data_IF_178548485200
#
_entry.id   IF_178548485200
#
_cell.length_a   1.000
_cell.length_b   1.000
_cell.length_c   1.000
_cell.angle_alpha   90.00
_cell.angle_beta   90.00
_cell.angle_gamma   90.00
#
_symmetry.space_group_name_H-M   'P 1'
#
loop_
_entity.id
_entity.type
_entity.pdbx_description
1 polymer ?
#
# COMPACT_ATOMS: atom_id res chain seq x y z
N UNK A 1 -12.60 -60.00 -6.61
CA UNK A 1 -12.30 -58.83 -5.25
C UNK A 1 -11.08 -58.86 -5.64
N UNK A 2 -10.60 -57.83 -6.76
CA UNK A 2 -9.44 -57.20 -7.22
C UNK A 2 -9.39 -55.67 -8.26
N UNK A 3 -11.20 -55.00 -7.76
CA UNK A 3 -11.22 -54.07 -8.40
C UNK A 3 -11.90 -53.17 -6.71
N UNK A 4 -11.29 -53.22 -6.01
CA UNK A 4 -11.43 -52.03 -4.86
C UNK A 4 -10.15 -51.86 -3.98
N UNK A 5 -8.47 -52.31 -4.33
CA UNK A 5 -7.50 -51.81 -4.34
C UNK A 5 -6.84 -50.57 -4.84
N UNK A 6 -7.50 -49.80 -5.89
CA UNK A 6 -7.24 -48.64 -6.63
C UNK A 6 -7.72 -47.45 -6.39
N UNK A 7 -8.45 -47.39 -5.53
CA UNK A 7 -9.59 -45.99 -4.93
C UNK A 7 -9.41 -45.59 -3.55
N UNK A 8 -7.30 -46.06 -3.27
CA UNK A 8 -6.96 -45.88 -1.75
C UNK A 8 -5.62 -45.01 -2.07
N UNK A 9 -5.41 -44.57 -3.32
CA UNK A 9 -4.33 -43.92 -4.07
C UNK A 9 -4.49 -42.27 -4.29
N UNK A 10 -5.96 -42.01 -4.50
CA UNK A 10 -5.73 -40.74 -4.72
C UNK A 10 -6.57 -39.63 -3.62
N UNK A 11 -6.21 -39.92 -2.26
CA UNK A 11 -7.40 -39.06 -1.11
C UNK A 11 -5.86 -38.79 -0.18
N UNK A 12 -4.81 -38.71 -0.48
CA UNK A 12 -3.88 -38.63 0.50
C UNK A 12 -2.51 -37.12 0.02
N UNK A 13 -3.61 -36.42 -0.95
CA UNK A 13 -2.89 -34.75 -1.14
C UNK A 13 -3.61 -33.91 -0.88
N UNK A 14 -4.13 -33.72 0.75
CA UNK A 14 -4.34 -32.18 1.42
C UNK A 14 -2.83 -32.14 1.49
N UNK A 15 -2.43 -30.84 0.65
CA UNK A 15 -1.28 -30.08 0.62
C UNK A 15 -1.51 -29.78 1.53
N UNK A 16 -1.55 -29.26 2.52
CA UNK A 16 -1.35 -28.29 3.76
C UNK A 16 -0.58 -27.47 3.08
N UNK A 17 -1.62 -26.30 2.64
CA UNK A 17 -1.34 -25.18 2.14
C UNK A 17 -0.54 -24.28 3.28
N UNK A 18 0.96 -25.05 4.07
CA UNK A 18 1.66 -23.54 4.98
C UNK A 18 1.46 -22.42 3.47
N UNK A 19 0.69 -21.45 4.46
CA UNK A 19 0.97 -19.84 4.11
C UNK A 19 2.44 -19.80 3.84
N UNK A 20 2.65 -18.93 2.74
CA UNK A 20 4.17 -19.03 2.44
C UNK A 20 4.51 -17.81 3.39
N UNK A 21 4.87 -17.83 4.74
CA UNK A 21 5.25 -17.20 5.38
C UNK A 21 6.65 -16.86 4.99
N UNK A 22 6.74 -15.39 4.97
CA UNK A 22 8.35 -15.07 4.62
C UNK A 22 8.98 -13.85 6.06
N UNK A 23 10.19 -13.46 5.97
CA UNK A 23 10.62 -13.21 7.17
C UNK A 23 10.64 -11.67 6.55
N UNK A 24 10.11 -10.83 7.65
CA UNK A 24 10.46 -9.59 7.89
C UNK A 24 11.65 -8.68 7.84
N UNK A 25 12.23 -7.82 6.83
CA UNK A 25 13.42 -7.46 6.83
C UNK A 25 13.48 -6.12 7.53
N UNK A 26 14.70 -5.71 7.92
CA UNK A 26 14.94 -4.53 8.48
C UNK A 26 14.47 -3.78 7.93
N UNK A 27 14.74 -3.49 6.20
CA UNK A 27 14.53 -2.61 5.41
C UNK A 27 12.82 -2.49 5.27
N UNK A 28 12.15 -3.22 5.63
CA UNK A 28 10.75 -3.16 5.79
C UNK A 28 10.05 -1.80 5.33
N UNK A 29 10.08 -1.54 6.40
CA UNK A 29 9.63 -0.36 7.48
C UNK A 29 10.16 0.37 8.39
N UNK A 30 10.33 2.01 8.53
CA UNK A 30 10.82 2.62 9.85
C UNK A 30 9.46 3.38 10.60
N UNK A 31 9.65 2.83 11.94
CA UNK A 31 8.40 3.03 13.02
C UNK A 31 9.37 4.15 13.63
N UNK A 32 8.28 5.63 13.56
CA UNK A 32 8.76 6.74 14.13
C UNK A 32 7.97 7.24 15.52
N UNK A 33 7.38 6.02 15.74
CA UNK A 33 6.19 6.27 17.32
C UNK A 33 5.74 4.68 17.35
N UNK A 34 5.36 4.48 18.70
CA UNK A 34 4.89 3.71 19.10
C UNK A 34 3.64 2.71 18.38
N UNK A 35 2.71 4.02 17.53
CA UNK A 35 1.23 3.40 17.30
C UNK A 35 1.49 3.12 16.18
N UNK A 36 2.82 3.47 15.16
CA UNK A 36 3.27 2.45 14.06
C UNK A 36 3.02 0.98 14.32
N UNK A 37 3.52 0.63 15.43
CA UNK A 37 3.97 -0.85 15.77
C UNK A 37 2.33 -1.61 15.35
N UNK A 38 1.10 -1.04 15.79
CA UNK A 38 -0.10 -1.63 15.63
C UNK A 38 -0.26 -2.12 14.24
N UNK A 39 -0.52 -3.70 14.31
CA UNK A 39 -1.05 -4.18 12.66
C UNK A 39 -0.03 -5.13 12.33
N UNK A 40 1.17 -4.56 12.64
CA UNK A 40 2.23 -5.14 12.05
C UNK A 40 2.62 -6.70 12.63
N UNK A 41 3.55 -7.41 11.95
CA UNK A 41 3.54 -9.00 12.49
C UNK A 41 5.26 -9.61 12.28
N UNK A 42 5.76 -9.21 13.48
CA UNK A 42 7.37 -9.22 12.82
C UNK A 42 7.75 -11.01 12.91
N UNK A 43 8.10 -11.44 11.76
CA UNK A 43 8.76 -12.75 11.59
C UNK A 43 10.63 -12.55 11.16
N UNK A 44 10.73 -13.27 12.63
CA UNK A 44 12.42 -13.11 12.46
C UNK A 44 12.94 -14.25 11.88
N UNK A 45 14.81 -14.08 11.87
CA UNK A 45 15.37 -14.53 11.24
C UNK A 45 16.22 -16.00 11.78
N UNK A 46 16.31 -15.08 13.36
CA UNK A 46 17.22 -15.82 14.31
C UNK A 46 16.65 -15.78 15.36
N UNK A 47 17.03 -16.56 16.62
CA UNK A 47 16.47 -16.40 17.95
C UNK A 47 17.96 -16.82 18.86
N UNK A 48 18.35 -16.08 19.80
CA UNK A 48 19.28 -16.45 20.85
C UNK A 48 18.59 -16.63 21.81
N UNK A 49 18.77 -17.36 22.97
CA UNK A 49 18.68 -17.39 24.52
C UNK A 49 19.49 -17.46 25.38
N UNK A 50 20.14 -16.50 26.23
CA UNK A 50 20.95 -16.60 26.95
C UNK A 50 21.64 -17.47 27.74
N UNK A 51 22.68 -17.50 27.38
CA UNK A 51 23.65 -18.65 28.02
C UNK A 51 23.32 -20.02 26.28
N UNK A 52 22.43 -20.10 25.37
CA UNK A 52 22.55 -20.92 24.63
C UNK A 52 23.05 -20.69 23.61
N UNK A 53 23.04 -21.51 22.54
CA UNK A 53 23.51 -21.42 21.39
C UNK A 53 22.82 -20.40 20.14
N UNK A 54 22.93 -19.19 19.46
CA UNK A 54 22.23 -18.53 18.19
C UNK A 54 21.76 -19.00 17.26
N UNK A 55 20.76 -19.51 17.05
CA UNK A 55 20.02 -20.41 15.98
C UNK A 55 19.43 -19.91 14.67
N UNK A 56 19.32 -19.72 13.77
CA UNK A 56 18.63 -19.50 12.50
C UNK A 56 17.52 -20.08 12.42
N UNK A 57 16.57 -19.42 12.17
CA UNK A 57 14.75 -20.12 12.37
C UNK A 57 13.93 -19.83 10.92
N UNK A 58 13.01 -21.28 10.77
CA UNK A 58 12.29 -21.25 9.63
C UNK A 58 11.25 -19.72 9.17
N UNK A 59 10.85 -19.43 8.29
CA UNK A 59 10.38 -18.16 8.15
C UNK A 59 8.74 -18.29 8.89
N UNK A 60 8.26 -17.50 9.72
CA UNK A 60 7.18 -17.85 10.48
C UNK A 60 7.42 -18.95 11.42
N UNK A 61 8.61 -19.27 11.50
CA UNK A 61 8.75 -20.36 12.60
C UNK A 61 8.67 -19.77 14.60
N UNK A 62 8.73 -18.56 14.16
CA UNK A 62 8.16 -17.86 14.98
C UNK A 62 7.88 -16.49 14.74
N UNK A 63 6.55 -15.70 15.46
CA UNK A 63 6.18 -14.40 15.18
C UNK A 63 5.98 -13.70 16.20
N UNK A 64 5.40 -11.80 16.09
CA UNK A 64 5.35 -11.47 17.05
C UNK A 64 4.01 -10.52 16.51
N UNK A 65 2.54 -10.31 16.63
CA UNK A 65 1.78 -9.59 16.31
C UNK A 65 1.62 -8.66 16.64
N UNK A 66 1.47 -7.23 16.77
CA UNK A 66 1.40 -6.23 17.81
C UNK A 66 -0.19 -5.82 17.32
N UNK A 67 -1.35 -5.39 18.07
CA UNK A 67 -2.73 -5.17 18.40
C UNK A 67 -2.50 -4.06 18.95
N UNK A 68 -3.35 -3.22 19.05
CA UNK A 68 -3.70 -2.09 20.47
C UNK A 68 -3.95 -2.80 22.07
N UNK A 69 -4.65 -4.02 21.74
CA UNK A 69 -4.70 -4.73 23.30
C UNK A 69 -4.07 -5.98 23.79
N UNK A 70 -3.30 -6.84 22.34
CA UNK A 70 -2.59 -7.78 22.29
C UNK A 70 -1.72 -8.01 21.53
N UNK A 71 -0.51 -8.50 22.44
CA UNK A 71 0.54 -9.05 21.01
C UNK A 71 0.44 -10.61 21.27
N UNK A 72 0.50 -10.93 19.93
CA UNK A 72 -0.21 -12.17 19.29
C UNK A 72 1.94 -13.32 19.35
N UNK A 73 1.94 -14.00 20.03
CA UNK A 73 3.43 -14.72 19.66
C UNK A 73 3.40 -15.72 19.41
N UNK A 74 3.89 -16.19 18.40
CA UNK A 74 3.66 -17.65 17.82
C UNK A 74 5.25 -18.17 17.93
N UNK A 75 5.48 -19.45 18.13
CA UNK A 75 6.95 -20.07 18.24
C UNK A 75 6.30 -21.68 19.38
N UNK A 76 7.00 -22.28 19.13
CA UNK A 76 6.94 -23.94 19.93
C UNK A 76 6.93 -23.70 21.37
N UNK A 77 7.43 -22.71 21.60
CA UNK A 77 8.26 -22.62 23.30
C UNK A 77 7.65 -21.60 24.43
N UNK A 78 6.85 -20.65 23.42
CA UNK A 78 6.44 -19.19 23.98
C UNK A 78 4.60 -18.73 23.06
N UNK A 79 4.49 -19.83 22.65
CA UNK A 79 3.37 -19.42 21.86
C UNK A 79 1.97 -19.08 23.25
N UNK A 80 1.25 -17.58 22.28
CA UNK A 80 0.56 -17.24 23.19
C UNK A 80 -0.06 -15.55 22.78
N UNK A 81 -1.35 -15.37 23.52
CA UNK A 81 -1.97 -14.10 23.41
C UNK A 81 -1.50 -13.84 24.99
N UNK A 82 -0.99 -12.27 24.79
CA UNK A 82 -0.81 -11.65 25.99
C UNK A 82 -1.30 -9.79 25.42
N UNK A 83 -1.83 -9.72 26.92
CA UNK A 83 -2.77 -8.61 27.11
C UNK A 83 -1.92 -7.15 26.98
N UNK A 84 -1.77 -5.98 25.70
CA UNK A 84 -0.77 -5.51 26.06
C UNK A 84 -1.49 -4.39 27.18
N UNK A 85 -0.78 -3.73 28.22
CA UNK A 85 -1.38 -2.74 29.77
C UNK A 85 -0.58 -1.66 28.57
N UNK A 86 0.38 -1.22 28.37
CA UNK A 86 0.84 -0.20 28.12
C UNK A 86 2.06 -0.45 26.31
N UNK A 87 2.43 0.72 26.00
CA UNK A 87 3.78 0.50 24.51
C UNK A 87 4.18 1.76 24.38
N UNK A 88 5.30 1.96 25.26
CA UNK A 88 6.04 3.53 25.56
C UNK A 88 7.21 3.34 24.67
N UNK A 89 7.89 4.66 24.57
CA UNK A 89 8.85 4.95 24.02
C UNK A 89 9.99 4.74 24.90
N UNK A 90 10.82 4.45 24.64
CA UNK A 90 12.69 4.13 25.23
C UNK A 90 13.80 4.85 24.40
N UNK A 91 15.18 4.76 25.00
CA UNK A 91 15.81 5.55 24.05
C UNK A 91 16.89 4.42 23.03
N UNK A 92 16.16 2.95 23.53
CA UNK A 92 16.75 1.79 21.99
C UNK A 92 15.35 1.52 20.86
N UNK A 93 14.38 2.31 21.36
CA UNK A 93 13.01 1.90 20.73
C UNK A 93 11.69 1.71 21.62
N UNK A 94 10.90 0.68 21.49
CA UNK A 94 9.96 0.66 22.07
C UNK A 94 10.10 -0.29 23.38
N UNK A 95 8.86 -0.42 24.45
CA UNK A 95 8.69 -1.34 25.18
C UNK A 95 7.22 -1.48 25.31
N UNK A 96 6.92 -2.70 24.95
CA UNK A 96 5.19 -3.48 25.23
C UNK A 96 5.46 -4.13 26.13
N UNK A 97 4.94 -3.58 27.77
CA UNK A 97 4.46 -4.34 28.75
C UNK A 97 3.30 -5.26 28.65
N UNK A 98 3.59 -6.98 28.65
CA UNK A 98 2.46 -7.48 28.65
C UNK A 98 2.16 -8.11 29.91
N UNK A 99 0.67 -8.36 30.02
CA UNK A 99 -0.21 -8.86 31.28
C UNK A 99 -0.50 -10.72 30.64
N UNK A 100 -0.43 -11.57 31.29
CA UNK A 100 -0.90 -13.28 31.08
C UNK A 100 -2.25 -13.13 31.19
N UNK A 101 -3.02 -13.00 30.18
CA UNK A 101 -4.70 -13.28 30.75
C UNK A 101 -5.59 -14.25 31.53
N UNK A 102 -4.42 -14.73 31.80
CA UNK A 102 -5.13 -16.10 32.93
C UNK A 102 -4.35 -15.84 34.20
N UNK A 103 -3.18 -15.06 34.26
CA UNK A 103 -3.09 -14.71 36.08
C UNK A 103 -1.83 -13.50 35.93
N UNK A 104 -2.88 -12.02 36.25
CA UNK A 104 -2.31 -10.43 36.64
C UNK A 104 -0.91 -11.08 36.65
N UNK A 105 -0.09 -11.45 38.17
CA UNK A 105 1.23 -11.65 38.20
C UNK A 105 1.87 -11.86 37.48
N UNK A 106 1.58 -12.95 36.65
CA UNK A 106 3.13 -13.19 35.14
C UNK A 106 2.71 -11.95 34.30
N UNK A 107 3.50 -10.67 34.41
CA UNK A 107 3.92 -9.80 33.84
C UNK A 107 5.30 -10.40 32.97
N UNK A 108 5.03 -9.62 31.69
CA UNK A 108 6.14 -9.60 30.55
C UNK A 108 6.24 -8.68 29.94
N UNK A 109 6.93 -9.12 28.85
CA UNK A 109 7.61 -7.56 28.05
C UNK A 109 7.81 -8.16 26.72
N UNK A 110 7.59 -7.04 25.72
CA UNK A 110 8.74 -7.46 24.01
C UNK A 110 8.96 -6.14 24.39
N UNK A 111 10.20 -5.88 23.96
CA UNK A 111 11.46 -4.55 23.43
C UNK A 111 11.28 -4.67 22.26
N UNK A 112 11.11 -3.54 21.53
CA UNK A 112 11.60 -3.38 20.14
C UNK A 112 12.84 -2.75 20.09
N UNK A 113 13.48 -3.44 19.57
CA UNK A 113 14.44 -2.68 19.55
C UNK A 113 14.97 -1.85 18.02
N UNK A 114 15.26 -0.44 18.05
CA UNK A 114 15.51 -0.08 16.92
C UNK A 114 17.20 0.56 16.76
N UNK A 115 17.52 0.36 15.51
CA UNK A 115 18.44 1.36 15.05
C UNK A 115 18.62 2.59 14.58
N UNK A 116 19.89 3.37 13.79
CA UNK A 116 19.47 4.69 14.44
C UNK A 116 18.61 4.88 12.98
N UNK A 117 17.65 4.54 11.64
CA UNK A 117 17.27 4.74 11.24
C UNK A 117 15.76 4.49 11.07
N UNK A 118 15.57 4.33 12.49
CA UNK A 118 13.96 4.00 13.13
C UNK A 118 13.65 2.76 12.41
N UNK A 119 14.83 1.70 12.43
CA UNK A 119 13.89 0.06 11.96
C UNK A 119 14.37 -0.90 13.21
N UNK A 120 13.71 -1.79 12.73
CA UNK A 120 13.14 -2.92 13.81
C UNK A 120 14.62 -3.54 13.59
N UNK A 121 15.69 -4.10 14.18
CA UNK A 121 16.76 -4.83 14.21
C UNK A 121 16.54 -6.05 14.90
N UNK A 122 16.34 -5.83 16.41
CA UNK A 122 15.71 -7.01 17.20
C UNK A 122 14.71 -7.08 18.01
N UNK A 123 13.88 -8.10 18.26
CA UNK A 123 12.83 -7.88 19.63
C UNK A 123 13.69 -8.76 20.93
N UNK A 124 13.11 -7.90 21.93
CA UNK A 124 13.52 -9.00 23.33
C UNK A 124 11.88 -9.13 23.95
N UNK A 125 11.93 -10.96 24.01
CA UNK A 125 10.68 -11.09 24.98
C UNK A 125 11.32 -12.03 25.89
N UNK A 126 10.47 -11.17 26.63
CA UNK A 126 9.86 -12.37 27.97
C UNK A 126 8.71 -12.40 28.58
N UNK A 127 8.03 -13.95 28.74
CA UNK A 127 7.01 -14.15 28.63
C UNK A 127 6.59 -13.83 30.45
N UNK A 128 7.49 -13.76 31.48
CA UNK A 128 7.22 -13.46 32.60
C UNK A 128 8.88 -12.83 33.72
N UNK A 129 8.55 -12.54 35.00
CA UNK A 129 9.95 -12.40 35.49
C UNK A 129 10.57 -13.54 35.83
N UNK A 130 10.64 -14.85 35.84
CA UNK A 130 10.82 -15.87 36.03
C UNK A 130 11.58 -16.71 35.04
N UNK A 131 10.96 -16.17 33.28
CA UNK A 131 11.47 -16.93 32.19
C UNK A 131 12.41 -15.81 31.78
N UNK A 132 13.58 -17.41 31.01
CA UNK A 132 14.78 -16.19 30.48
C UNK A 132 14.01 -15.06 29.15
N UNK A 133 14.60 -14.40 29.03
CA UNK A 133 14.79 -13.11 28.02
C UNK A 133 15.08 -14.06 26.60
N UNK A 134 14.51 -13.67 25.64
CA UNK A 134 14.90 -14.49 24.35
C UNK A 134 15.25 -13.04 23.57
N UNK A 135 16.06 -13.27 22.25
CA UNK A 135 16.11 -12.46 21.25
C UNK A 135 15.88 -12.45 20.00
N UNK A 136 15.03 -12.27 19.26
CA UNK A 136 15.21 -12.57 18.01
C UNK A 136 15.44 -11.38 17.31
N UNK A 137 16.41 -11.86 15.97
CA UNK A 137 16.53 -10.68 15.39
C UNK A 137 16.26 -10.60 13.68
N UNK A 138 15.91 -9.52 13.09
CA UNK A 138 15.06 -9.29 11.79
C UNK A 138 16.54 -9.67 11.02
N UNK A 139 15.38 -10.28 9.53
CA UNK A 139 16.95 -10.50 8.41
C UNK A 139 17.06 -8.91 7.83
N UNK A 140 18.62 -9.44 7.57
CA UNK A 140 18.67 -8.13 6.10
C UNK A 140 17.97 -8.54 5.00
N UNK A 141 17.42 -7.84 4.04
CA UNK A 141 17.13 -7.96 2.39
C UNK A 141 17.83 -8.40 1.61
N UNK A 142 17.85 -10.04 1.26
CA UNK A 142 18.78 -10.23 0.29
C UNK A 142 19.35 -9.67 -0.67
N UNK A 143 20.27 -9.34 -1.42
CA UNK A 143 20.50 -8.08 -2.13
C UNK A 143 19.99 -8.17 -3.58
N UNK A 144 20.27 -9.81 -4.29
CA UNK A 144 19.07 -9.82 -4.82
C UNK A 144 17.71 -9.84 -4.77
N UNK A 145 16.89 -9.69 -4.22
CA UNK A 145 15.67 -8.87 -3.81
C UNK A 145 15.59 -7.39 -3.63
N UNK A 146 16.30 -6.61 -2.64
CA UNK A 146 16.35 -5.96 -3.05
C UNK A 146 16.41 -4.91 -4.30
N UNK A 147 17.45 -5.28 -5.35
CA UNK A 147 17.48 -5.15 -6.61
C UNK A 147 16.27 -5.35 -7.46
N UNK A 148 15.58 -6.44 -7.21
CA UNK A 148 14.10 -6.62 -7.83
C UNK A 148 12.90 -5.94 -7.56
N UNK A 149 12.94 -5.60 -6.09
CA UNK A 149 12.22 -4.48 -5.30
C UNK A 149 12.52 -3.08 -5.70
N UNK A 150 13.60 -2.80 -6.12
CA UNK A 150 14.18 -1.54 -6.64
C UNK A 150 13.30 -1.10 -7.90
N UNK A 151 13.61 -2.20 -8.79
CA UNK A 151 13.23 -2.19 -10.15
C UNK A 151 11.90 -2.07 -10.38
N UNK A 152 10.97 -3.07 -9.23
CA UNK A 152 9.73 -2.80 -9.04
C UNK A 152 8.96 -1.96 -8.38
N UNK A 153 9.29 -1.54 -7.18
CA UNK A 153 8.38 -0.76 -6.38
C UNK A 153 8.67 0.82 -6.67
N UNK A 154 8.13 1.69 -6.50
CA UNK A 154 8.28 3.06 -6.51
C UNK A 154 8.99 3.19 -4.95
N UNK A 155 10.23 4.08 -5.19
CA UNK A 155 10.91 4.91 -4.48
C UNK A 155 10.39 5.82 -3.73
N UNK A 156 10.57 6.67 -2.29
CA UNK A 156 9.61 7.55 -1.75
C UNK A 156 10.42 8.63 -2.33
N UNK A 157 11.16 8.56 -3.28
CA UNK A 157 12.29 9.63 -3.84
C UNK A 157 12.04 9.67 -5.22
N UNK A 158 11.71 8.71 -6.12
CA UNK A 158 11.36 8.42 -7.57
C UNK A 158 10.53 9.52 -8.47
N UNK A 159 9.27 9.84 -7.93
CA UNK A 159 8.22 10.75 -8.43
C UNK A 159 8.20 12.03 -7.82
N UNK A 160 8.46 12.90 -8.56
CA UNK A 160 8.21 14.19 -8.69
C UNK A 160 6.66 14.89 -9.18
N UNK A 161 5.99 15.68 -8.41
CA UNK A 161 5.02 15.90 -8.89
C UNK A 161 4.98 17.48 -8.35
N UNK A 162 5.48 18.51 -9.45
CA UNK A 162 5.38 19.81 -9.81
C UNK A 162 4.00 21.04 -9.16
N UNK A 163 3.07 20.30 -9.83
CA UNK A 163 1.68 20.73 -9.23
C UNK A 163 0.75 19.47 -9.93
N UNK A 164 -0.27 19.94 -9.46
CA UNK A 164 -1.59 18.81 -9.51
C UNK A 164 -1.90 17.96 -11.28
N UNK A 165 -1.57 19.17 -12.24
CA UNK A 165 -1.98 18.60 -13.27
C UNK A 165 -0.54 18.03 -13.83
N UNK A 166 0.80 18.03 -13.38
CA UNK A 166 1.95 17.01 -13.36
C UNK A 166 1.55 15.81 -12.90
N UNK A 167 0.28 15.26 -12.34
CA UNK A 167 0.36 13.74 -11.42
C UNK A 167 -0.67 12.53 -13.31
N UNK A 168 -1.15 13.47 -14.40
CA UNK A 168 -1.40 12.61 -14.92
C UNK A 168 -0.46 11.80 -16.03
N UNK A 169 -1.15 10.59 -16.11
CA UNK A 169 0.34 9.82 -16.67
C UNK A 169 1.43 9.18 -16.05
N UNK A 170 1.16 9.53 -14.41
CA UNK A 170 1.92 8.68 -13.41
C UNK A 170 1.65 7.17 -13.06
N UNK A 171 2.34 6.33 -12.64
CA UNK A 171 2.26 5.00 -12.15
C UNK A 171 2.90 4.75 -10.83
N UNK A 172 1.98 4.24 -9.86
CA UNK A 172 3.05 4.25 -8.46
C UNK A 172 2.74 2.46 -8.12
N UNK A 173 3.72 2.02 -7.94
CA UNK A 173 3.84 0.99 -7.22
C UNK A 173 3.98 1.06 -6.23
N UNK A 174 3.00 0.68 -4.92
CA UNK A 174 3.12 0.91 -3.37
C UNK A 174 4.22 -0.54 -2.91
N UNK A 175 4.91 -0.27 -1.72
CA UNK A 175 5.70 -1.41 -1.11
C UNK A 175 5.02 -1.79 0.28
N UNK A 176 3.96 -1.19 0.64
CA UNK A 176 3.59 -1.50 1.72
C UNK A 176 1.96 -0.94 1.77
N UNK A 177 1.29 -1.81 2.26
CA UNK A 177 -0.25 -0.91 2.52
C UNK A 177 -1.12 -1.50 3.88
N UNK A 178 -1.28 -0.82 4.78
CA UNK A 178 -2.05 -0.52 5.72
C UNK A 178 -3.47 -0.65 5.40
N UNK A 179 -4.10 -1.32 6.19
CA UNK A 179 -5.97 -1.31 6.44
C UNK A 179 -5.95 -0.84 7.67
N UNK A 180 -6.37 0.56 7.63
CA UNK A 180 -6.67 1.40 8.67
C UNK A 180 -8.05 0.71 9.26
N UNK A 181 -9.07 0.36 8.97
CA UNK A 181 -10.17 -0.16 9.48
C UNK A 181 -10.09 -1.68 10.93
N UNK A 182 -9.32 -2.47 9.82
CA UNK A 182 -8.79 -3.95 10.34
C UNK A 182 -7.70 -3.78 11.19
N UNK A 183 -6.73 -2.31 11.04
CA UNK A 183 -5.38 -2.65 11.88
C UNK A 183 -4.62 -3.65 11.52
N UNK A 184 -4.22 -3.82 10.31
CA UNK A 184 -3.53 -4.73 9.56
C UNK A 184 -2.90 -3.91 8.95
N UNK A 185 -1.41 -4.53 8.93
CA UNK A 185 0.03 -3.97 8.19
C UNK A 185 0.75 -5.47 7.64
N UNK A 186 0.36 -5.01 6.24
CA UNK A 186 0.83 -5.93 4.81
C UNK A 186 1.95 -5.42 4.24
N UNK A 187 3.02 -5.99 4.08
CA UNK A 187 4.21 -6.23 2.80
C UNK A 187 3.22 -6.20 1.49
N UNK A 188 3.44 -5.79 0.50
CA UNK A 188 3.41 -5.81 -1.00
C UNK A 188 4.20 -6.89 -1.39
N UNK A 189 3.86 -7.53 -2.41
CA UNK A 189 4.71 -8.65 -3.02
C UNK A 189 4.71 -8.17 -4.58
N UNK A 190 5.67 -8.36 -5.30
CA UNK A 190 5.82 -8.39 -6.66
C UNK A 190 4.58 -9.10 -7.65
N UNK A 191 4.65 -10.01 -6.81
CA UNK A 191 3.72 -11.09 -7.35
C UNK A 191 1.54 -10.80 -6.82
N UNK A 192 1.78 -9.76 -6.11
CA UNK A 192 0.73 -8.82 -5.74
C UNK A 192 -0.11 -7.99 -6.82
N UNK A 193 1.28 -7.36 -8.12
CA UNK A 193 0.60 -7.15 -8.72
C UNK A 193 -0.14 -5.26 -8.87
N UNK A 194 0.25 -4.79 -7.24
CA UNK A 194 -0.66 -3.44 -7.04
C UNK A 194 0.20 -2.83 -7.55
N UNK A 195 -0.54 -1.61 -7.82
CA UNK A 195 -0.26 -0.49 -8.50
C UNK A 195 -1.17 0.32 -9.12
N UNK A 196 -1.13 1.81 -8.93
CA UNK A 196 -1.84 3.01 -9.84
C UNK A 196 -1.69 3.47 -10.82
N UNK A 197 -2.36 3.91 -11.65
CA UNK A 197 -2.25 4.89 -12.79
C UNK A 197 -3.01 5.96 -12.64
N UNK A 198 -2.46 6.82 -12.60
CA UNK A 198 -3.71 8.30 -13.21
C UNK A 198 -3.46 8.48 -14.73
N UNK A 199 -4.37 8.65 -15.10
CA UNK A 199 -4.89 9.06 -16.28
C UNK A 199 -6.07 9.75 -16.95
N UNK A 200 -5.38 10.85 -17.91
CA UNK A 200 -6.02 11.86 -18.64
C UNK A 200 -6.89 11.46 -20.20
N UNK A 201 -8.01 11.57 -20.00
CA UNK A 201 -8.52 10.89 -21.54
C UNK A 201 -9.14 12.09 -22.11
N UNK A 202 -8.83 12.31 -23.15
CA UNK A 202 -9.15 13.93 -24.16
C UNK A 202 -10.16 13.08 -25.28
N UNK A 203 -11.46 13.57 -24.76
CA UNK A 203 -12.38 13.15 -26.03
C UNK A 203 -12.47 14.58 -26.91
N UNK A 204 -12.72 15.04 -28.37
CA UNK A 204 -13.09 15.46 -29.46
C UNK A 204 -14.24 15.08 -30.28
N UNK A 205 -15.46 16.35 -29.36
CA UNK A 205 -16.59 16.48 -30.56
C UNK A 205 -16.46 17.54 -31.33
N UNK A 206 -16.68 16.92 -32.43
CA UNK A 206 -17.07 17.84 -34.01
C UNK A 206 -18.51 17.97 -34.28
N UNK A 207 -18.74 19.45 -33.58
CA UNK A 207 -20.18 20.02 -33.16
C UNK A 207 -19.96 20.95 -35.11
N UNK A 208 -21.05 20.17 -36.17
CA UNK A 208 -21.42 21.18 -36.88
C UNK A 208 -22.42 21.70 -37.19
N UNK A 209 -22.43 23.16 -36.93
CA UNK A 209 -23.27 24.21 -37.48
C UNK A 209 -24.02 25.07 -38.41
N UNK A 210 -24.64 24.43 -39.28
CA UNK A 210 -25.36 25.18 -40.27
C UNK A 210 -25.65 26.45 -40.04
N UNK A 211 -25.17 27.22 -40.29
CA UNK A 211 -25.25 28.39 -40.06
C UNK A 211 -26.57 28.81 -40.89
N UNK A 212 -28.11 29.11 -40.28
CA UNK A 212 -29.04 29.75 -41.05
C UNK A 212 -28.90 30.94 -41.49
N UNK A 213 -28.97 31.11 -42.74
CA UNK A 213 -28.57 32.82 -43.41
C UNK A 213 -30.08 33.88 -43.15
N UNK A 214 -30.55 34.53 -42.34
CA UNK A 214 -31.51 34.82 -42.67
C UNK A 214 -31.49 35.74 -43.46
N UNK A 215 -32.71 35.74 -44.73
CA UNK A 215 -33.52 36.13 -45.57
C UNK A 215 -33.81 38.09 -45.52
N UNK A 216 -33.52 38.36 -45.98
CA UNK A 216 -34.05 40.37 -46.36
C UNK A 216 -32.84 41.08 -45.70
N UNK A 217 -32.61 41.77 -46.26
CA UNK A 217 -32.84 43.00 -47.44
C UNK A 217 -31.76 43.43 -48.29
N UNK A 218 -31.54 43.42 -49.61
CA UNK A 218 -31.74 44.94 -50.14
C UNK A 218 -31.60 44.67 -51.84
N UNK A 219 -32.78 44.67 -52.47
CA UNK A 219 -33.05 44.87 -53.98
C UNK A 219 -31.69 45.43 -54.59
N UNK A 220 -30.87 45.11 -55.75
CA UNK A 220 -30.53 45.15 -56.87
C UNK A 220 -30.19 44.52 -58.03
N UNK A 221 -30.71 45.01 -59.40
CA UNK A 221 -30.84 44.53 -60.16
C UNK A 221 -30.00 42.75 -60.98
N UNK A 222 -31.14 42.35 -62.16
CA UNK A 222 -30.63 41.51 -62.24
C UNK A 222 -29.16 41.58 -63.43
N UNK A 223 -27.87 40.62 -62.78
CA UNK A 223 -27.59 40.07 -64.10
C UNK A 223 -27.12 38.66 -64.19
N UNK A 224 -27.20 38.02 -64.63
CA UNK A 224 -26.84 36.76 -65.19
C UNK A 224 -25.33 35.75 -64.74
N UNK A 225 -25.62 35.56 -63.98
CA UNK A 225 -23.88 34.89 -63.60
C UNK A 225 -24.13 33.34 -63.12
N UNK A 226 -23.72 32.26 -63.54
CA UNK A 226 -23.91 30.82 -63.61
C UNK A 226 -23.57 30.55 -62.52
N UNK A 227 -24.97 29.35 -61.99
CA UNK A 227 -24.60 28.62 -60.69
C UNK A 227 -23.68 27.62 -60.70
N UNK A 228 -22.71 27.79 -59.96
CA UNK A 228 -22.01 26.81 -59.07
C UNK A 228 -20.89 27.04 -58.38
N UNK A 229 -21.28 27.50 -57.03
CA UNK A 229 -20.39 26.99 -56.07
C UNK A 229 -20.99 28.13 -54.84
N UNK A 230 -21.84 27.92 -53.63
CA UNK A 230 -22.05 28.28 -52.57
C UNK A 230 -21.08 27.22 -52.16
N UNK A 231 -19.75 28.35 -51.80
CA UNK A 231 -19.11 28.27 -50.35
C UNK A 231 -20.07 28.14 -49.07
N UNK A 232 -20.37 26.65 -49.38
CA UNK A 232 -20.57 26.32 -47.34
C UNK A 232 -18.96 26.48 -46.57
N UNK A 233 -18.95 27.89 -46.37
CA UNK A 233 -18.21 28.35 -44.71
C UNK A 233 -18.92 27.45 -44.08
N UNK A 234 -18.25 26.14 -43.82
CA UNK A 234 -18.09 25.47 -42.23
C UNK A 234 -17.45 25.33 -41.59
N UNK A 235 -18.18 26.10 -40.90
CA UNK A 235 -17.37 26.53 -39.31
C UNK A 235 -17.00 25.18 -38.95
N UNK A 236 -15.98 24.58 -38.46
CA UNK A 236 -16.06 22.98 -37.39
C UNK A 236 -15.72 24.21 -36.48
N UNK A 237 -16.97 23.60 -35.25
CA UNK A 237 -16.45 24.19 -34.16
C UNK A 237 -16.35 22.67 -33.16
N UNK A 238 -14.93 22.46 -32.79
CA UNK A 238 -14.24 21.68 -31.98
C UNK A 238 -14.27 21.45 -30.51
N UNK A 239 -14.96 20.67 -29.83
CA UNK A 239 -15.46 20.62 -28.43
C UNK A 239 -14.49 19.61 -27.58
N UNK A 240 -13.67 19.85 -27.03
CA UNK A 240 -12.60 19.25 -26.49
C UNK A 240 -13.28 19.13 -24.71
N UNK A 241 -13.01 17.92 -24.13
CA UNK A 241 -13.63 17.43 -22.94
C UNK A 241 -12.62 16.49 -22.44
N UNK A 242 -12.50 16.53 -21.57
CA UNK A 242 -10.73 16.18 -20.48
C UNK A 242 -11.85 15.77 -19.29
N UNK A 243 -11.75 14.06 -19.12
CA UNK A 243 -12.09 12.86 -18.40
C UNK A 243 -10.79 12.43 -17.06
N UNK A 244 -10.49 12.72 -16.20
CA UNK A 244 -9.43 12.17 -15.16
C UNK A 244 -9.93 11.10 -14.33
N UNK A 245 -8.85 10.45 -14.42
CA UNK A 245 -9.47 9.01 -13.36
C UNK A 245 -7.74 8.63 -12.89
N UNK A 246 -8.26 8.12 -11.37
CA UNK A 246 -7.51 6.81 -10.85
C UNK A 246 -7.68 5.60 -11.04
N UNK A 247 -6.86 4.71 -11.25
CA UNK A 247 -6.94 3.27 -12.06
C UNK A 247 -6.43 2.74 -10.55
N UNK A 248 -7.02 2.06 -9.87
CA UNK A 248 -6.14 1.10 -8.83
C UNK A 248 -6.22 -0.42 -9.28
N UNK A 249 -4.86 -1.26 -9.98
CA UNK A 249 -4.84 -2.01 -10.55
C UNK A 249 -4.20 -3.21 -9.24
N UNK A 250 -4.66 -4.78 -8.94
CA UNK A 250 -4.39 -5.49 -8.37
C UNK A 250 -4.51 -6.98 -8.10
N UNK A 251 -3.93 -8.10 -7.73
CA UNK A 251 -4.05 -9.34 -8.05
C UNK A 251 -5.10 -9.50 -6.55
N UNK A 252 -6.53 -10.25 -6.51
CA UNK A 252 -7.07 -11.17 -5.42
C UNK A 252 -6.49 -12.07 -5.55
N UNK A 253 -6.42 -13.12 -4.47
CA UNK A 253 -6.18 -14.16 -4.00
C UNK A 253 -7.26 -14.67 -2.97
N UNK A 254 -7.84 -15.44 -3.37
CA UNK A 254 -9.44 -16.52 -2.74
C UNK A 254 -8.36 -17.76 -2.12
N UNK A 255 -9.13 -18.13 -0.84
CA UNK A 255 -8.98 -19.04 0.01
C UNK A 255 -8.88 -20.55 -1.07
N UNK A 256 -9.86 -20.60 -1.98
CA UNK A 256 -9.46 -21.58 -2.75
C UNK A 256 -8.20 -21.76 -3.80
N UNK A 257 -7.25 -20.95 -3.47
CA UNK A 257 -6.13 -20.89 -4.32
C UNK A 257 -6.42 -19.86 -5.64
N UNK A 258 -7.67 -19.99 -6.02
CA UNK A 258 -7.65 -19.06 -7.26
C UNK A 258 -7.19 -16.86 -7.23
N UNK A 259 -7.33 -16.69 -8.24
CA UNK A 259 -6.82 -15.26 -7.71
C UNK A 259 -7.74 -14.42 -9.18
N UNK A 260 -7.65 -13.58 -9.24
CA UNK A 260 -8.77 -12.66 -10.02
C UNK A 260 -7.91 -11.60 -9.91
N UNK A 261 -7.71 -10.64 -11.27
CA UNK A 261 -7.37 -9.61 -11.54
C UNK A 261 -8.05 -8.45 -11.10
N UNK A 262 -8.20 -7.73 -10.44
CA UNK A 262 -9.01 -6.85 -10.15
C UNK A 262 -8.86 -5.37 -10.51
N UNK A 263 -9.77 -4.75 -11.52
CA UNK A 263 -9.39 -2.97 -11.22
C UNK A 263 -10.60 -2.22 -11.56
N UNK A 264 -10.05 -1.19 -10.35
CA UNK A 264 -11.44 -0.02 -10.06
C UNK A 264 -10.79 1.27 -10.64
N UNK A 265 -11.82 2.03 -11.65
CA UNK A 265 -11.56 3.24 -11.93
C UNK A 265 -12.65 3.94 -11.22
N UNK A 266 -11.84 4.83 -10.68
CA UNK A 266 -11.81 6.78 -10.21
C UNK A 266 -12.13 7.83 -10.81
N UNK A 267 -13.31 8.28 -11.40
CA UNK A 267 -13.22 9.20 -11.76
C UNK A 267 -13.25 10.65 -11.37
N UNK A 268 -12.19 11.37 -11.24
CA UNK A 268 -11.98 12.40 -10.50
C UNK A 268 -12.61 13.49 -11.15
N UNK A 269 -12.89 14.38 -10.07
CA UNK A 269 -13.92 14.89 -10.35
C UNK A 269 -13.22 16.62 -10.33
N UNK A 270 -12.48 16.67 -9.21
CA UNK A 270 -11.53 18.06 -8.35
C UNK A 270 -10.43 17.83 -7.66
N UNK A 271 -9.66 18.37 -7.92
CA UNK A 271 -8.22 18.16 -6.74
C UNK A 271 -7.89 19.43 -6.00
N UNK A 272 -7.63 19.03 -4.96
CA UNK A 272 -7.11 20.12 -3.78
C UNK A 272 -6.08 19.95 -3.08
N UNK A 273 -5.25 20.58 -3.18
CA UNK A 273 -3.87 20.98 -2.50
C UNK A 273 -3.70 21.24 -1.33
N UNK A 274 -3.49 20.54 0.19
CA UNK A 274 -3.22 21.27 1.27
C UNK A 274 -1.62 21.04 1.18
N UNK A 275 -1.48 22.46 2.35
CA UNK A 275 0.44 22.08 2.96
C UNK A 275 -0.21 21.88 4.60
N UNK A 276 1.30 21.06 4.74
CA UNK A 276 1.33 21.54 6.41
C UNK A 276 2.87 22.12 6.19
N UNK A 277 2.59 23.29 6.66
CA UNK A 277 3.85 24.52 7.44
C UNK A 277 4.42 23.77 8.23
N UNK A 278 4.20 22.59 9.08
CA UNK A 278 4.74 21.97 10.40
C UNK A 278 5.84 20.81 10.00
N UNK A 279 5.38 20.44 8.69
CA UNK A 279 6.13 18.93 8.35
C UNK A 279 8.18 18.95 8.35
N UNK A 280 8.55 18.48 9.03
CA UNK A 280 9.89 18.39 9.41
C UNK A 280 10.16 18.05 8.16
N UNK A 281 11.62 17.99 7.53
CA UNK A 281 12.32 17.48 6.90
C UNK A 281 12.10 16.41 6.23
N UNK A 282 11.94 15.67 4.99
CA UNK A 282 11.74 14.46 4.49
C UNK A 282 9.84 14.30 5.49
N UNK A 283 9.43 14.80 5.82
CA UNK A 283 8.18 14.45 5.82
C UNK A 283 6.73 14.38 5.29
N UNK A 284 5.73 14.10 5.19
CA UNK A 284 4.64 14.72 4.29
C UNK A 284 3.98 16.21 3.92
N UNK A 285 4.71 17.06 3.77
CA UNK A 285 4.67 18.07 3.73
C UNK A 285 3.10 18.45 2.75
N UNK A 286 2.50 17.97 1.44
CA UNK A 286 1.36 18.09 0.48
C UNK A 286 0.83 17.39 0.61
N UNK A 287 -0.62 17.13 0.56
CA UNK A 287 -1.30 16.46 0.40
C UNK A 287 -2.60 16.97 -0.89
N UNK A 288 -2.58 16.01 -2.17
CA UNK A 288 -3.39 16.22 -2.90
C UNK A 288 -4.85 15.52 -2.64
N UNK A 289 -6.22 15.84 -2.23
CA UNK A 289 -7.19 15.86 -2.17
C UNK A 289 -7.96 15.57 -3.39
N UNK A 290 -8.57 14.48 -4.01
CA UNK A 290 -9.30 13.89 -4.83
C UNK A 290 -10.52 13.58 -4.62
N UNK A 291 -11.27 14.64 -5.56
CA UNK A 291 -12.79 13.81 -4.73
C UNK A 291 -13.31 13.48 -6.07
N UNK A 292 -13.85 12.06 -6.03
CA UNK A 292 -14.27 11.10 -6.88
C UNK A 292 -15.71 11.84 -7.64
N UNK A 293 -16.15 10.91 -8.49
CA UNK A 293 -17.73 11.41 -9.05
C UNK A 293 -18.76 11.24 -7.89
N UNK A 294 -18.29 9.72 -7.46
CA UNK A 294 -19.51 9.46 -6.36
C UNK A 294 -18.69 10.26 -4.89
N UNK A 295 -18.20 10.98 -4.52
CA UNK A 295 -17.80 12.12 -3.38
C UNK A 295 -17.16 11.50 -2.42
N UNK A 296 -16.35 10.51 -3.13
CA UNK A 296 -15.31 9.80 -2.16
C UNK A 296 -13.97 10.43 -2.40
N UNK A 297 -13.48 11.06 -1.35
CA UNK A 297 -11.87 11.32 -1.26
C UNK A 297 -10.87 10.36 -1.40
N UNK A 298 -10.13 10.65 -2.16
CA UNK A 298 -8.53 9.68 -2.18
C UNK A 298 -7.45 10.94 -1.53
N UNK A 299 -6.65 10.64 -1.02
CA UNK A 299 -5.44 11.65 -0.58
C UNK A 299 -4.41 11.18 -1.14
N UNK A 300 -3.43 11.61 -1.79
CA UNK A 300 -1.93 12.19 -2.61
C UNK A 300 -1.09 12.74 -1.39
N UNK A 301 -0.32 12.08 -0.89
CA UNK A 301 0.51 12.83 -0.22
C UNK A 301 1.91 12.69 -0.78
N UNK A 302 2.98 13.75 -0.37
CA UNK A 302 3.99 14.69 -1.11
C UNK A 302 4.63 14.49 0.17
N UNK A 303 6.10 14.42 -0.18
CA UNK A 303 6.87 14.68 0.63
C UNK A 303 7.63 16.31 0.64
N UNK A 304 8.37 16.91 1.37
CA UNK A 304 8.99 18.30 1.00
C UNK A 304 9.23 18.54 -0.39
N UNK A 305 10.00 17.45 -0.95
CA UNK A 305 10.55 17.58 -1.87
C UNK A 305 9.36 17.30 -3.30
N UNK A 306 8.29 17.74 -2.68
CA UNK A 306 6.71 17.33 -3.76
C UNK A 306 7.02 15.57 -4.73
N UNK A 307 7.77 14.53 -3.80
CA UNK A 307 7.70 13.37 -4.28
C UNK A 307 6.63 12.55 -3.60
N UNK A 308 6.46 11.65 -4.29
CA UNK A 308 5.09 10.89 -3.90
C UNK A 308 5.45 9.90 -2.63
N UNK A 309 4.62 9.82 -1.71
CA UNK A 309 4.95 9.35 -0.52
C UNK A 309 3.81 8.21 -0.17
N UNK A 310 2.39 8.36 -0.08
CA UNK A 310 1.93 7.49 0.07
C UNK A 310 0.20 7.34 -0.67
N UNK A 311 -0.19 6.92 -0.90
CA UNK A 311 -1.75 7.37 -1.19
C UNK A 311 -2.85 6.16 -0.36
N UNK A 312 -3.69 7.38 0.21
CA UNK A 312 -4.89 6.96 0.85
C UNK A 312 -5.91 6.64 -0.19
N UNK A 313 -6.88 5.39 -0.42
CA UNK A 313 -8.11 5.44 -0.51
C UNK A 313 -9.03 4.06 0.38
N UNK A 314 -9.93 4.89 0.62
CA UNK A 314 -11.25 4.39 1.87
C UNK A 314 -10.25 4.34 2.50
N UNK A 315 -10.36 2.49 3.38
CA UNK A 315 -9.52 2.07 4.42
C UNK A 315 -8.34 1.49 4.47
N UNK A 316 -7.61 1.72 3.04
CA UNK A 316 -6.17 1.27 2.93
C UNK A 316 -5.45 2.74 2.91
N UNK A 317 -4.40 2.65 3.36
CA UNK A 317 -2.98 3.20 3.18
C UNK A 317 -2.17 2.83 2.40
N UNK A 318 -1.63 3.05 1.34
CA UNK A 318 -0.61 2.56 0.57
C UNK A 318 1.10 3.20 0.36
N UNK A 319 1.90 2.89 1.17
CA UNK A 319 3.27 3.79 1.11
C UNK A 319 3.95 3.26 -0.01
N UNK A 320 4.80 3.75 -0.21
CA UNK A 320 6.02 3.72 -1.33
C UNK A 320 7.59 2.70 -0.70
N UNK A 321 8.21 2.68 -1.10
CA UNK A 321 9.72 2.28 -0.40
C UNK A 321 10.43 3.14 0.11
N UNK A 322 10.75 2.85 1.49
CA UNK A 322 11.45 4.29 2.33
C UNK A 322 12.77 3.28 2.78
N UNK A 323 13.92 4.00 2.12
CA UNK A 323 15.29 3.86 2.22
C UNK A 323 15.82 4.96 3.38
#
# INVERSE_FOLDING_TARGET
MKKFLLLLFCLSSTVAFAQKRYYTYISDRKFFGPEELIGYDFCPYEVEIPDDVKKTIRPGEYSFGITQHNLYVEGSDIRGVYNVSSINSTEYGYILTTINARDARLQGHLKVILNKRAQVEALIFKRSPDDKEMIFFQAFCPDELYYQEKDFFTDRRDIYIHEPDSLWGVEVYPFFRIHKGEKVQQRLRMSDSTYFTFVEEVIIEEKMKTKKVKPGEEEVEVEEIPIDTVLLDTIVKVKEIRNYYLIENGILRFDDGTSEHQTISHQIKKIVERQNPNAREGEERYQLIMTTDKGNEINLYLTDRRTISSIEIGDKHYLTRVH
#
